data_IF_804255694130
#
_entry.id   IF_804255694130
#
_cell.length_a   1.000
_cell.length_b   1.000
_cell.length_c   1.000
_cell.angle_alpha   90.00
_cell.angle_beta   90.00
_cell.angle_gamma   90.00
#
_symmetry.space_group_name_H-M   'P 1'
#
loop_
_entity.id
_entity.type
_entity.pdbx_description
1 polymer ?
#
# COMPACT_ATOMS: atom_id res chain seq x y z
N UNK A 1 11.23 19.85 -6.71
CA UNK A 1 10.21 18.81 -7.04
C UNK A 1 11.31 17.73 -8.42
N UNK A 2 11.65 16.99 -8.73
CA UNK A 2 12.06 16.23 -10.07
C UNK A 2 10.82 16.53 -11.12
N UNK A 3 11.62 16.89 -11.96
CA UNK A 3 10.89 17.53 -13.37
C UNK A 3 10.00 16.49 -13.92
N UNK A 4 10.15 14.94 -13.42
CA UNK A 4 8.90 14.34 -14.10
C UNK A 4 8.63 13.37 -13.54
N UNK A 5 7.75 14.16 -12.11
CA UNK A 5 6.81 13.43 -11.54
C UNK A 5 5.60 14.97 -11.08
N UNK A 6 4.25 14.56 -10.91
CA UNK A 6 3.39 15.18 -11.02
C UNK A 6 2.06 14.06 -9.57
N UNK A 7 1.78 14.71 -9.03
CA UNK A 7 0.74 14.74 -8.16
C UNK A 7 -0.70 13.91 -8.93
N UNK A 8 -1.34 13.09 -8.43
CA UNK A 8 -2.61 12.40 -8.70
C UNK A 8 -3.64 11.96 -7.74
N UNK A 9 -4.75 11.93 -8.30
CA UNK A 9 -6.06 11.27 -8.00
C UNK A 9 -6.34 9.74 -8.51
N UNK A 10 -6.29 8.85 -7.85
CA UNK A 10 -7.26 7.73 -8.47
C UNK A 10 -8.73 8.10 -9.00
N UNK A 11 -8.83 8.07 -9.87
CA UNK A 11 -10.30 7.71 -10.68
C UNK A 11 -10.75 6.62 -10.76
N UNK A 12 -10.04 5.61 -11.26
CA UNK A 12 -10.55 4.13 -11.93
C UNK A 12 -9.57 2.84 -11.33
N UNK A 13 -9.45 1.96 -11.37
CA UNK A 13 -8.83 1.20 -10.99
C UNK A 13 -9.39 0.36 -12.50
N UNK A 14 -8.56 -0.18 -12.86
CA UNK A 14 -8.57 -1.15 -14.19
C UNK A 14 -8.50 -2.47 -14.14
N UNK A 15 -7.69 -2.99 -13.09
CA UNK A 15 -7.37 -4.57 -13.06
C UNK A 15 -5.74 -4.31 -13.40
N UNK A 16 -5.39 -5.31 -13.76
CA UNK A 16 -4.24 -6.21 -14.22
C UNK A 16 -2.80 -5.03 -13.53
N UNK A 17 -2.85 -4.77 -12.24
CA UNK A 17 -2.03 -3.49 -12.08
C UNK A 17 -2.12 -2.38 -12.41
N UNK A 18 -3.27 -1.65 -13.41
CA UNK A 18 -3.61 -0.43 -14.07
C UNK A 18 -4.82 0.09 -13.80
N UNK A 19 -4.28 1.62 -13.76
CA UNK A 19 -5.26 2.54 -12.93
C UNK A 19 -5.41 3.47 -13.84
N UNK A 20 -6.66 4.48 -14.16
CA UNK A 20 -6.54 5.53 -14.41
C UNK A 20 -6.69 6.50 -13.48
N UNK A 21 -5.83 7.68 -13.33
CA UNK A 21 -5.81 8.61 -12.49
C UNK A 21 -5.71 10.51 -13.26
N UNK A 22 -6.56 11.13 -12.35
CA UNK A 22 -6.73 12.51 -12.80
C UNK A 22 -5.22 12.75 -12.18
N UNK A 23 -4.17 13.62 -12.74
CA UNK A 23 -2.90 14.34 -12.76
C UNK A 23 -3.86 15.83 -11.94
N UNK A 24 -3.14 16.21 -11.30
CA UNK A 24 -3.61 17.76 -10.78
C UNK A 24 -3.06 18.64 -11.69
N UNK A 25 -2.48 18.53 -12.86
CA UNK A 25 -2.04 19.07 -14.15
C UNK A 25 -3.12 19.03 -15.25
N UNK A 26 -4.57 18.56 -14.94
CA UNK A 26 -5.31 18.70 -15.33
C UNK A 26 -5.74 17.39 -16.51
N UNK A 27 -4.45 16.68 -16.92
CA UNK A 27 -4.87 15.15 -17.69
C UNK A 27 -4.86 14.27 -16.86
N UNK A 28 -5.46 13.39 -17.69
CA UNK A 28 -6.36 11.81 -16.71
C UNK A 28 -4.97 11.05 -18.04
N UNK A 29 -4.46 9.99 -17.01
CA UNK A 29 -3.37 9.46 -17.87
C UNK A 29 -3.59 7.87 -17.10
N UNK A 30 -3.17 7.06 -17.96
CA UNK A 30 -3.60 5.36 -17.92
C UNK A 30 -1.62 5.06 -16.71
N UNK A 31 -2.00 5.07 -15.73
CA UNK A 31 -1.03 4.83 -14.83
C UNK A 31 -0.48 3.01 -14.34
N UNK A 32 0.43 2.71 -14.37
CA UNK A 32 0.86 1.45 -14.13
C UNK A 32 1.55 1.62 -12.71
N UNK A 33 1.34 0.56 -11.81
CA UNK A 33 1.25 0.42 -10.20
C UNK A 33 2.65 -0.03 -10.39
N UNK A 34 3.78 0.18 -9.83
CA UNK A 34 5.24 -0.32 -9.91
C UNK A 34 5.47 -1.31 -8.87
N UNK A 35 5.98 -2.29 -9.73
CA UNK A 35 5.69 -3.64 -8.77
C UNK A 35 6.29 -3.87 -7.30
N UNK A 36 6.82 -2.80 -6.86
CA UNK A 36 7.36 -2.72 -5.34
C UNK A 36 5.61 -2.29 -4.71
N UNK A 37 4.98 -1.84 -5.47
CA UNK A 37 4.23 -1.05 -4.79
C UNK A 37 2.88 -2.29 -4.37
N UNK A 38 2.79 -3.11 -5.27
CA UNK A 38 1.52 -4.36 -5.79
C UNK A 38 1.77 -4.92 -4.79
N UNK A 39 2.53 -5.07 -3.77
CA UNK A 39 2.55 -6.44 -2.91
C UNK A 39 2.50 -5.67 -1.17
N UNK A 40 2.67 -4.73 -1.02
CA UNK A 40 2.59 -3.71 0.32
C UNK A 40 1.79 -2.56 0.55
N UNK A 41 1.38 -2.26 -0.60
CA UNK A 41 0.23 -1.01 -0.81
C UNK A 41 -0.78 -1.21 -1.48
N UNK A 42 -1.98 -0.94 -1.09
CA UNK A 42 -3.32 -1.61 -1.52
C UNK A 42 -4.09 -0.02 -1.96
N UNK A 43 -4.22 -0.01 -3.35
CA UNK A 43 -4.58 1.21 -3.76
C UNK A 43 -5.79 1.29 -4.58
N UNK A 44 -7.04 2.55 -3.89
CA UNK A 44 -8.72 2.32 -3.86
C UNK A 44 -8.51 3.61 -5.02
N UNK A 45 -9.91 3.69 -5.72
CA UNK A 45 -10.57 4.88 -6.45
C UNK A 45 -10.32 5.96 -5.35
N UNK A 46 -9.91 7.38 -5.23
CA UNK A 46 -10.11 8.65 -4.32
C UNK A 46 -8.48 8.62 -3.46
N UNK A 47 -7.96 7.72 -3.58
CA UNK A 47 -6.51 7.82 -3.16
C UNK A 47 -5.62 8.82 -3.95
N UNK A 48 -5.01 9.34 -3.15
CA UNK A 48 -3.97 10.00 -3.82
C UNK A 48 -2.23 9.89 -3.67
N UNK A 49 -1.83 10.06 -4.94
CA UNK A 49 -1.05 9.23 -5.31
C UNK A 49 0.01 10.21 -5.94
N UNK A 50 1.62 9.66 -5.93
CA UNK A 50 2.78 10.67 -6.91
C UNK A 50 3.16 9.20 -8.38
N UNK A 51 2.72 10.05 -9.28
CA UNK A 51 2.84 9.76 -10.73
C UNK A 51 3.91 10.09 -11.35
N UNK A 52 5.16 9.09 -11.65
CA UNK A 52 6.13 9.57 -12.53
C UNK A 52 5.72 9.73 -14.11
N UNK A 53 5.93 10.63 -14.77
CA UNK A 53 5.85 11.24 -16.29
C UNK A 53 6.98 10.45 -17.44
N UNK A 54 6.32 10.00 -17.89
CA UNK A 54 7.49 9.60 -19.32
C UNK A 54 7.38 10.52 -20.07
N UNK A 55 8.77 10.95 -20.55
CA UNK A 55 8.96 12.38 -21.39
C UNK A 55 8.44 12.16 -22.74
N UNK A 56 8.30 10.75 -23.54
CA UNK A 56 7.86 10.36 -25.08
C UNK A 56 5.92 9.53 -24.75
N UNK A 57 5.68 9.58 -23.77
CA UNK A 57 4.33 9.28 -23.60
C UNK A 57 3.42 10.16 -22.55
N UNK A 58 2.92 11.36 -22.38
CA UNK A 58 2.42 11.95 -21.66
C UNK A 58 0.83 10.99 -21.04
N UNK A 59 0.30 10.55 -21.79
CA UNK A 59 -0.61 9.45 -21.88
C UNK A 59 -0.68 8.67 -20.65
N UNK A 60 0.48 8.09 -20.34
CA UNK A 60 0.89 7.48 -19.37
C UNK A 60 2.33 7.80 -18.33
N UNK A 61 1.56 7.01 -17.25
CA UNK A 61 3.12 7.19 -16.21
C UNK A 61 2.96 6.17 -15.21
N UNK A 62 3.92 6.01 -14.46
CA UNK A 62 3.91 4.44 -13.72
C UNK A 62 3.48 5.32 -11.78
N UNK A 63 3.05 4.42 -11.19
CA UNK A 63 2.66 5.09 -9.85
C UNK A 63 4.06 4.65 -9.13
N UNK A 64 3.97 5.82 -8.12
CA UNK A 64 5.72 5.86 -7.59
C UNK A 64 5.22 5.38 -5.98
N UNK A 65 4.21 6.11 -5.94
CA UNK A 65 4.52 6.30 -3.92
C UNK A 65 2.34 6.30 -4.01
N UNK A 66 2.21 5.81 -2.94
CA UNK A 66 0.00 6.50 -2.33
C UNK A 66 0.89 6.86 -1.22
N UNK A 67 0.22 8.36 -1.17
CA UNK A 67 -0.08 8.90 0.18
C UNK A 67 -1.25 8.36 1.21
N UNK A 68 -0.89 8.59 2.66
CA UNK A 68 -1.96 8.55 3.65
C UNK A 68 -2.58 9.51 3.49
N UNK A 69 -4.22 9.71 4.29
CA UNK A 69 -5.55 10.03 3.89
C UNK A 69 -4.65 11.83 5.02
N UNK A 70 -4.08 11.58 6.06
CA UNK A 70 -3.14 12.39 6.43
C UNK A 70 -2.52 13.42 5.90
N UNK A 71 -1.54 12.44 5.35
CA UNK A 71 -0.30 12.94 4.41
C UNK A 71 -0.32 13.69 2.98
N UNK A 72 -1.93 13.53 2.89
CA UNK A 72 -3.16 14.25 1.46
C UNK A 72 -3.53 15.73 2.02
N UNK A 73 -4.13 15.46 3.56
CA UNK A 73 -4.22 16.59 4.18
C UNK A 73 -3.12 17.85 4.21
N UNK A 74 -1.65 17.27 4.63
CA UNK A 74 -0.80 17.84 4.70
C UNK A 74 -0.36 18.53 3.61
N UNK A 75 -0.42 17.92 2.39
CA UNK A 75 -0.17 17.94 1.01
C UNK A 75 -1.38 19.79 0.38
N UNK A 76 -2.48 19.51 1.09
CA UNK A 76 -3.46 20.75 0.65
C UNK A 76 -2.57 21.72 1.86
N UNK A 77 -2.40 21.66 2.77
CA UNK A 77 -1.96 22.61 3.48
C UNK A 77 -0.57 23.48 2.92
N UNK A 78 0.00 22.78 2.76
CA UNK A 78 1.29 23.26 1.35
C UNK A 78 1.25 23.90 0.30
N UNK A 79 -0.25 23.38 0.17
CA UNK A 79 -0.60 24.67 -1.04
C UNK A 79 0.00 23.46 -2.42
N UNK A 80 0.49 22.32 -2.37
CA UNK A 80 1.03 21.22 -3.50
C UNK A 80 -0.26 20.50 -4.44
N UNK A 81 -1.34 20.72 -4.27
CA UNK A 81 -2.65 19.95 -4.50
C UNK A 81 -3.87 20.96 -3.98
N UNK A 82 -4.87 21.00 -4.99
CA UNK A 82 -5.75 22.19 -4.94
C UNK A 82 -6.75 21.74 -3.70
N UNK A 83 -7.52 22.38 -2.92
CA UNK A 83 -8.28 22.25 -1.91
C UNK A 83 -9.70 21.50 -2.22
N UNK A 84 -10.22 21.66 -3.52
CA UNK A 84 -11.11 20.98 -4.20
C UNK A 84 -11.28 19.23 -4.28
N UNK A 85 -9.78 19.03 -4.21
CA UNK A 85 -9.86 17.97 -3.77
C UNK A 85 -10.28 16.36 -2.74
N UNK A 86 -11.07 15.99 -3.35
CA UNK A 86 -12.00 14.96 -2.00
C UNK A 86 -10.87 13.89 -1.81
N UNK A 87 -10.78 14.19 -0.47
CA UNK A 87 -10.29 13.03 0.02
C UNK A 87 -10.99 11.85 0.90
N UNK A 88 -10.78 11.04 -0.12
CA UNK A 88 -11.81 9.64 0.46
C UNK A 88 -11.37 9.07 1.98
N UNK A 89 -11.84 9.43 2.76
CA UNK A 89 -11.08 8.35 3.98
C UNK A 89 -11.27 6.87 3.61
N UNK A 90 -11.48 6.25 2.98
CA UNK A 90 -10.85 4.69 2.95
C UNK A 90 -10.56 3.83 4.00
N UNK A 91 -11.29 3.97 5.22
CA UNK A 91 -10.90 3.31 6.38
C UNK A 91 -10.65 2.47 6.37
N UNK A 92 -9.22 2.52 6.62
CA UNK A 92 -7.86 1.41 6.85
C UNK A 92 -8.24 1.03 8.00
N UNK A 93 -9.50 0.21 8.90
CA UNK A 93 -9.35 -0.64 9.93
C UNK A 93 -8.40 -1.71 9.71
N UNK A 94 -7.42 -1.76 9.11
CA UNK A 94 -6.20 -2.43 9.52
C UNK A 94 -5.46 -2.27 10.24
N UNK A 95 -5.20 -3.11 11.51
CA UNK A 95 -4.56 -2.71 12.56
C UNK A 95 -2.88 -2.85 11.93
N UNK A 96 -2.11 -2.24 11.68
CA UNK A 96 -0.61 -1.85 11.43
C UNK A 96 -0.28 -2.35 13.05
N UNK A 97 -0.38 -3.65 13.62
CA UNK A 97 0.13 -3.44 14.98
C UNK A 97 0.33 -5.34 15.37
N UNK A 98 0.24 -6.37 14.64
CA UNK A 98 0.79 -7.37 14.82
C UNK A 98 2.06 -8.05 13.97
N UNK A 99 3.22 -7.68 14.27
CA UNK A 99 4.37 -8.63 14.24
C UNK A 99 3.40 -10.14 14.28
N UNK A 100 3.85 -11.01 13.01
CA UNK A 100 3.67 -12.46 12.88
C UNK A 100 4.74 -13.10 13.87
N UNK A 101 5.10 -12.16 14.95
CA UNK A 101 5.97 -13.53 16.17
C UNK A 101 5.47 -13.98 16.69
N UNK A 102 5.02 -15.71 15.71
CA UNK A 102 4.80 -16.65 16.29
C UNK A 102 5.75 -17.37 17.59
N UNK A 103 5.56 -16.69 18.60
CA UNK A 103 6.26 -17.01 19.86
C UNK A 103 5.80 -18.58 19.86
N UNK A 104 6.61 -19.79 19.31
CA UNK A 104 6.87 -21.28 20.27
C UNK A 104 7.58 -21.15 21.07
N UNK A 105 6.48 -21.21 22.24
CA UNK A 105 6.75 -21.80 23.84
C UNK A 105 6.30 -23.15 23.83
N UNK A 106 7.59 -23.99 23.19
CA UNK A 106 7.12 -24.79 23.21
C UNK A 106 7.81 -25.58 25.35
N UNK A 107 6.99 -25.40 25.83
CA UNK A 107 7.07 -25.65 27.68
C UNK A 107 6.70 -27.21 27.26
N UNK A 108 8.55 -27.66 27.86
CA UNK A 108 8.51 -28.94 27.95
C UNK A 108 7.09 -29.90 28.62
N UNK A 109 7.24 -30.97 28.19
CA UNK A 109 7.07 -32.47 28.66
C UNK A 109 7.86 -33.31 28.76
N UNK A 110 8.88 -33.22 30.28
CA UNK A 110 9.68 -34.42 30.71
C UNK A 110 8.45 -35.19 31.69
N UNK A 111 7.65 -35.95 31.34
CA UNK A 111 7.53 -37.39 31.50
C UNK A 111 8.18 -38.55 30.79
N UNK A 112 9.39 -38.50 32.11
CA UNK A 112 10.29 -39.58 32.37
C UNK A 112 9.61 -40.76 32.83
N UNK A 113 8.82 -41.90 32.07
CA UNK A 113 8.35 -42.85 32.59
C UNK A 113 9.56 -44.37 32.15
N UNK A 114 9.70 -43.92 33.12
CA UNK A 114 10.80 -45.93 33.85
C UNK A 114 9.51 -47.05 33.96
N UNK A 115 9.89 -47.38 32.79
CA UNK A 115 9.23 -48.96 32.91
C UNK A 115 10.57 -49.98 33.48
N UNK A 116 10.21 -49.63 35.21
CA UNK A 116 10.57 -51.05 35.72
C UNK A 116 10.01 -52.14 35.39
N UNK A 117 10.36 -53.72 35.36
CA UNK A 117 10.09 -54.62 36.08
C UNK A 117 9.31 -55.56 34.82
N UNK A 118 10.10 -55.93 33.97
CA UNK A 118 9.40 -57.80 33.40
C UNK A 118 9.60 -58.60 34.57
N UNK A 119 8.56 -58.77 35.07
CA UNK A 119 8.52 -60.09 35.68
C UNK A 119 7.93 -61.09 34.83
N UNK A 120 8.98 -62.13 34.62
CA UNK A 120 8.89 -63.48 34.59
C UNK A 120 7.46 -64.57 34.85
N UNK A 121 7.18 -65.17 33.48
CA UNK A 121 6.68 -66.33 33.64
C UNK A 121 7.43 -67.47 32.16
#
# INVERSE_FOLDING_TARGET
MPKNKEYAQVAKMLGNGRLEAMCFDGVKRLCHIRGKLRKKVWINQGDIVLVGLREFQDQKADVILKYNDDEARNLKTYGEIPDSVQITEAGTFVGDGMDDDIQFNDVGGDDSDSDDDIDNI
#
